data_IF_940807332974
#
_entry.id   IF_940807332974
#
_cell.length_a   1.000
_cell.length_b   1.000
_cell.length_c   1.000
_cell.angle_alpha   90.00
_cell.angle_beta   90.00
_cell.angle_gamma   90.00
#
_symmetry.space_group_name_H-M   'P 1'
#
loop_
_entity.id
_entity.type
_entity.pdbx_description
1 polymer ?
#
# COMPACT_ATOMS: atom_id res chain seq x y z
N UNK A 1 10.57 -16.05 29.51
CA UNK A 1 10.97 -16.10 28.38
C UNK A 1 9.86 -15.36 27.30
N UNK A 2 8.73 -14.31 27.22
CA UNK A 2 7.70 -13.99 26.40
C UNK A 2 8.49 -13.25 25.36
N UNK A 3 7.80 -13.89 24.05
CA UNK A 3 8.82 -13.44 22.86
C UNK A 3 7.16 -12.14 22.15
N UNK A 4 7.23 -11.09 22.82
CA UNK A 4 6.43 -9.92 22.58
C UNK A 4 6.70 -9.37 21.30
N UNK A 5 5.86 -9.76 20.63
CA UNK A 5 5.85 -8.89 19.10
C UNK A 5 4.61 -8.06 19.21
N UNK A 6 6.03 -6.65 18.82
CA UNK A 6 4.49 -5.77 18.99
C UNK A 6 4.07 -5.33 17.22
N UNK A 7 2.76 -6.01 17.47
CA UNK A 7 2.06 -5.93 16.06
C UNK A 7 1.42 -4.14 15.65
N UNK A 8 1.35 -3.85 16.68
CA UNK A 8 0.76 -2.26 16.88
C UNK A 8 1.43 -1.38 15.97
N UNK A 9 2.69 -0.82 16.07
CA UNK A 9 3.82 0.03 14.95
C UNK A 9 3.38 -0.92 13.67
N UNK A 10 3.83 -2.21 13.60
CA UNK A 10 3.23 -2.42 11.78
C UNK A 10 2.11 -2.14 11.43
N UNK A 11 0.92 -2.57 12.18
CA UNK A 11 -0.30 -2.13 11.28
C UNK A 11 -0.36 -0.42 11.57
N UNK A 12 0.06 0.49 12.01
CA UNK A 12 -0.03 1.77 11.74
C UNK A 12 0.51 2.16 10.73
N UNK A 13 2.00 1.29 10.10
CA UNK A 13 2.90 1.78 9.59
C UNK A 13 2.36 1.27 8.04
N UNK A 14 1.98 0.12 7.78
CA UNK A 14 1.20 -0.34 6.79
C UNK A 14 -0.23 0.62 6.19
N UNK A 15 -1.43 1.25 7.51
CA UNK A 15 -2.12 2.26 7.53
C UNK A 15 -1.78 4.04 6.88
N UNK A 16 -0.59 3.83 7.10
CA UNK A 16 -0.14 5.01 6.51
C UNK A 16 0.24 5.08 5.32
N UNK A 17 1.17 4.17 4.71
CA UNK A 17 1.51 3.21 3.67
C UNK A 17 0.24 3.37 2.66
N UNK A 18 -0.85 2.54 2.54
CA UNK A 18 -1.97 2.91 2.25
C UNK A 18 -2.66 4.28 2.01
N UNK A 19 -2.29 4.67 2.89
CA UNK A 19 -2.66 7.03 2.82
C UNK A 19 -2.51 7.08 2.07
N UNK A 20 -0.81 6.75 1.93
CA UNK A 20 -0.02 7.84 0.90
C UNK A 20 -0.25 7.07 -0.34
N UNK A 21 -0.34 5.83 -0.73
CA UNK A 21 -0.61 5.22 -2.11
C UNK A 21 -2.14 5.98 -2.48
N UNK A 22 -3.54 6.02 -1.81
CA UNK A 22 -4.20 6.83 -2.41
C UNK A 22 -4.29 8.16 -2.73
N UNK A 23 -3.53 9.13 -1.91
CA UNK A 23 -3.17 10.44 -2.31
C UNK A 23 -2.17 10.45 -3.05
N UNK A 24 -1.20 9.40 -3.70
CA UNK A 24 -0.69 9.00 -5.04
C UNK A 24 -1.18 9.08 -6.14
N UNK A 25 -2.61 8.43 -5.73
CA UNK A 25 -3.47 8.17 -6.99
C UNK A 25 -3.97 9.85 -7.77
N UNK A 26 -4.63 9.78 -6.43
CA UNK A 26 -5.27 11.40 -6.25
C UNK A 26 -4.94 12.18 -7.34
N UNK A 27 -3.35 12.55 -7.07
CA UNK A 27 -2.89 13.63 -7.50
C UNK A 27 -2.38 13.06 -9.09
N UNK A 28 -1.78 11.92 -9.16
CA UNK A 28 -2.29 11.34 -10.74
C UNK A 28 -3.23 11.77 -11.63
N UNK A 29 -4.81 11.30 -10.89
CA UNK A 29 -5.85 11.39 -11.19
C UNK A 29 -5.87 13.42 -12.05
N UNK A 30 -5.37 14.05 -10.94
CA UNK A 30 -5.78 15.36 -11.02
C UNK A 30 -4.59 15.86 -12.11
N UNK A 31 -3.53 15.31 -12.44
CA UNK A 31 -2.52 15.60 -13.40
C UNK A 31 -2.80 15.17 -14.66
N UNK A 32 -3.42 13.96 -14.72
CA UNK A 32 -4.46 13.65 -16.21
C UNK A 32 -5.41 14.09 -16.17
N UNK A 33 -6.00 14.97 -15.66
CA UNK A 33 -7.18 15.98 -15.69
C UNK A 33 -6.77 17.60 -16.71
N UNK A 34 -5.63 17.74 -15.98
CA UNK A 34 -5.37 19.06 -16.39
C UNK A 34 -4.08 18.89 -17.79
N UNK A 35 -3.66 17.67 -17.76
CA UNK A 35 -3.17 16.82 -18.95
C UNK A 35 -3.91 16.98 -19.98
N UNK A 36 -5.02 16.61 -20.15
CA UNK A 36 -6.03 16.22 -21.01
C UNK A 36 -6.27 17.33 -22.16
N UNK A 37 -6.68 18.67 -20.60
CA UNK A 37 -6.54 19.82 -21.68
C UNK A 37 -5.51 20.42 -22.45
N UNK A 38 -4.39 19.89 -22.06
CA UNK A 38 -3.32 20.52 -22.58
C UNK A 38 -2.61 19.43 -23.46
N UNK A 39 -3.24 18.71 -23.61
CA UNK A 39 -2.89 17.79 -24.75
C UNK A 39 -3.24 18.08 -26.15
N UNK A 40 -4.32 18.78 -26.59
CA UNK A 40 -4.72 19.29 -27.54
C UNK A 40 -3.40 20.59 -28.20
N UNK A 41 -2.44 20.98 -27.52
CA UNK A 41 -1.21 21.92 -27.52
C UNK A 41 0.35 20.72 -27.56
N UNK A 42 -0.01 19.20 -27.41
CA UNK A 42 1.39 18.42 -26.89
C UNK A 42 1.40 17.90 -28.24
N UNK A 43 2.13 17.92 -28.92
CA UNK A 43 3.23 17.57 -30.09
C UNK A 43 3.50 15.96 -30.07
N UNK A 44 3.57 15.19 -30.69
CA UNK A 44 3.43 13.63 -30.23
C UNK A 44 4.76 13.08 -29.42
N UNK A 45 5.91 13.68 -29.49
CA UNK A 45 7.04 12.97 -28.78
C UNK A 45 6.09 13.47 -27.05
N UNK A 46 5.72 15.12 -26.84
CA UNK A 46 5.40 14.98 -25.47
C UNK A 46 4.22 14.14 -24.63
N UNK A 47 3.54 13.76 -25.91
CA UNK A 47 1.77 12.81 -25.73
C UNK A 47 2.80 11.26 -25.55
N UNK A 48 3.69 10.76 -25.97
CA UNK A 48 4.16 9.63 -25.89
C UNK A 48 5.44 9.61 -24.60
N UNK A 49 5.96 10.64 -23.97
CA UNK A 49 6.66 10.98 -22.90
C UNK A 49 5.80 10.62 -21.73
N UNK A 50 4.40 11.24 -22.20
CA UNK A 50 3.70 11.56 -20.52
C UNK A 50 3.02 10.25 -20.72
N UNK A 51 2.52 9.64 -21.51
CA UNK A 51 1.78 8.12 -21.74
C UNK A 51 2.55 7.10 -21.05
N UNK A 52 4.07 7.39 -20.80
CA UNK A 52 4.97 6.45 -20.63
C UNK A 52 5.24 6.58 -18.89
N UNK A 53 5.02 7.96 -18.56
CA UNK A 53 5.49 8.52 -17.50
C UNK A 53 3.68 7.44 -16.64
N UNK A 54 2.74 7.86 -17.51
CA UNK A 54 1.42 7.65 -16.67
C UNK A 54 1.30 5.93 -16.39
N UNK A 55 1.83 5.04 -17.39
CA UNK A 55 1.62 3.69 -17.06
C UNK A 55 2.48 3.06 -16.19
N UNK A 56 4.26 4.05 -15.89
CA UNK A 56 5.17 4.06 -14.98
C UNK A 56 4.30 4.10 -13.66
N UNK A 57 4.13 5.45 -13.34
CA UNK A 57 3.52 5.71 -11.65
C UNK A 57 2.46 4.74 -11.33
N UNK A 58 1.24 4.18 -12.36
CA UNK A 58 0.38 3.77 -12.53
C UNK A 58 0.55 2.24 -11.83
N UNK A 59 1.59 1.61 -12.63
CA UNK A 59 2.34 0.48 -12.34
C UNK A 59 2.78 -0.23 -10.66
N UNK A 60 3.39 1.22 -10.59
CA UNK A 60 4.24 1.58 -9.53
C UNK A 60 3.18 1.39 -8.26
N UNK A 61 1.69 2.40 -8.06
CA UNK A 61 1.00 2.45 -7.43
C UNK A 61 0.65 1.00 -7.07
N UNK A 62 -0.12 0.45 -7.93
CA UNK A 62 -0.43 -0.88 -7.82
C UNK A 62 0.39 -2.41 -7.18
N UNK A 63 1.51 -1.46 -7.82
CA UNK A 63 2.66 -2.74 -6.95
C UNK A 63 2.58 -2.20 -5.63
N UNK A 64 2.75 -1.11 -5.24
CA UNK A 64 2.50 -0.83 -3.89
C UNK A 64 1.44 -1.05 -2.77
N UNK A 65 0.12 -0.83 -3.57
CA UNK A 65 -1.08 -1.48 -2.67
C UNK A 65 -0.69 -2.93 -2.68
N UNK A 66 -0.37 -3.34 -3.58
CA UNK A 66 -0.34 -5.05 -3.33
C UNK A 66 0.63 -5.59 -2.33
N UNK A 67 1.83 -5.21 -2.44
CA UNK A 67 2.61 -5.39 -0.67
C UNK A 67 1.97 -4.83 0.01
N UNK A 68 1.16 -3.57 0.44
CA UNK A 68 0.61 -3.54 1.57
C UNK A 68 -0.51 -4.54 1.81
N UNK A 69 -1.24 -4.87 0.72
CA UNK A 69 -2.54 -5.72 1.13
C UNK A 69 -1.60 -7.14 1.62
N UNK A 70 -0.93 -7.43 0.81
CA UNK A 70 0.45 -8.34 1.33
C UNK A 70 0.88 -8.77 2.73
N UNK A 71 1.22 -7.40 2.84
CA UNK A 71 2.18 -7.08 4.75
C UNK A 71 0.98 -6.82 5.61
N UNK A 72 -0.41 -6.62 5.29
CA UNK A 72 -1.47 -6.33 6.04
C UNK A 72 -1.96 -7.45 6.05
N UNK A 73 -2.32 -8.56 5.36
CA UNK A 73 -2.11 -10.03 5.60
C UNK A 73 -1.33 -10.77 6.37
N UNK A 74 -0.49 -10.48 6.62
CA UNK A 74 0.92 -11.22 6.80
C UNK A 74 1.11 -10.64 8.34
N UNK A 75 0.47 -9.66 8.96
CA UNK A 75 0.25 -8.88 9.84
C UNK A 75 -0.78 -9.50 11.04
N UNK A 76 -1.69 -9.93 10.06
CA UNK A 76 -3.29 -10.08 10.62
C UNK A 76 -2.69 -11.57 11.21
N UNK A 77 -2.50 -12.81 10.05
CA UNK A 77 -1.88 -13.85 10.61
C UNK A 77 -0.73 -14.18 11.48
N UNK A 78 0.23 -12.80 11.74
CA UNK A 78 0.89 -13.30 12.70
C UNK A 78 0.11 -12.71 14.13
N UNK A 79 -0.86 -11.68 13.76
CA UNK A 79 -1.40 -11.47 15.46
C UNK A 79 -2.69 -12.97 15.63
N UNK A 80 -2.60 -13.55 14.95
CA UNK A 80 -3.99 -14.56 15.20
C UNK A 80 -2.75 -15.59 15.96
N UNK A 81 -1.84 -15.78 15.05
CA UNK A 81 -1.19 -17.50 15.78
C UNK A 81 -0.82 -17.09 16.82
N UNK A 82 -0.38 -15.48 17.54
CA UNK A 82 0.54 -14.76 18.48
C UNK A 82 -0.87 -15.61 19.82
N UNK A 83 -2.23 -14.89 19.61
CA UNK A 83 -3.29 -15.19 20.32
C UNK A 83 -3.63 -16.54 20.77
N UNK A 84 -3.36 -17.48 19.62
CA UNK A 84 -3.65 -18.80 19.68
C UNK A 84 -2.65 -19.55 21.04
N UNK A 85 -1.30 -18.98 20.47
CA UNK A 85 -0.27 -19.64 21.36
C UNK A 85 -0.62 -19.16 22.56
N UNK A 86 -0.69 -18.12 22.78
CA UNK A 86 -0.90 -17.27 24.16
C UNK A 86 -2.16 -18.04 24.89
N UNK A 87 -3.65 -18.65 24.20
CA UNK A 87 -4.75 -19.06 24.55
C UNK A 87 -4.34 -20.36 25.00
N UNK A 88 -3.48 -21.35 24.15
CA UNK A 88 -3.04 -22.74 24.35
C UNK A 88 -2.15 -22.65 25.56
N UNK A 89 -1.30 -22.14 25.69
CA UNK A 89 -0.53 -21.92 26.89
C UNK A 89 -1.15 -21.20 28.37
N UNK A 90 -2.04 -20.72 27.81
CA UNK A 90 -3.43 -20.17 29.27
C UNK A 90 -3.60 -21.42 29.41
N UNK A 91 -4.53 -22.32 28.36
CA UNK A 91 -4.95 -23.39 28.95
C UNK A 91 -4.29 -24.99 30.02
N UNK A 92 -2.96 -24.91 29.20
CA UNK A 92 -2.11 -25.59 30.30
C UNK A 92 -1.72 -25.69 31.42
N UNK A 93 -2.03 -24.20 31.73
CA UNK A 93 -1.98 -23.97 33.22
C UNK A 93 -3.32 -23.91 34.20
N UNK A 94 -4.04 -24.04 33.45
CA UNK A 94 -5.70 -23.93 34.48
C UNK A 94 -5.80 -25.09 34.47
#
# INVERSE_FOLDING_TARGET
MRIRVDHEPLAQSIAVLADTAERIRGLLDDLDGEVSGLRQQWTGHAQEAYVRAQREWTDCADAMQTALTSAATAAARAQARTRDAEARVASLWS
#
